data_IF_565673405252
#
_entry.id   IF_565673405252
#
_cell.length_a   1.000
_cell.length_b   1.000
_cell.length_c   1.000
_cell.angle_alpha   90.00
_cell.angle_beta   90.00
_cell.angle_gamma   90.00
#
_symmetry.space_group_name_H-M   'P 1'
#
loop_
_entity.id
_entity.type
_entity.pdbx_description
1 polymer ?
#
# COMPACT_ATOMS: atom_id res chain seq x y z
N UNK A 1 -16.13 4.11 12.66
CA UNK A 1 -15.16 3.77 13.16
C UNK A 1 -14.10 2.93 12.34
N UNK A 2 -12.45 3.21 12.34
CA UNK A 2 -11.18 3.39 11.80
C UNK A 2 -11.20 2.20 11.27
N UNK A 3 -10.72 1.56 9.78
CA UNK A 3 -10.65 0.35 9.64
C UNK A 3 -8.90 -0.03 10.25
N UNK A 4 -8.18 0.89 10.07
CA UNK A 4 -6.44 0.64 10.96
C UNK A 4 -6.80 0.59 12.09
N UNK A 5 -7.75 0.99 13.40
CA UNK A 5 -7.86 0.78 14.25
C UNK A 5 -8.64 -0.64 14.70
N UNK A 6 -8.95 -1.80 14.34
CA UNK A 6 -9.59 -2.35 14.07
C UNK A 6 -9.14 -4.08 14.41
N UNK A 7 -8.47 -4.66 15.42
CA UNK A 7 -7.83 -5.81 15.64
C UNK A 7 -8.33 -7.51 14.53
N UNK A 8 -9.22 -7.01 14.50
CA UNK A 8 -10.11 -7.78 13.37
C UNK A 8 -10.13 -7.94 12.03
N UNK A 9 -9.41 -7.14 11.43
CA UNK A 9 -8.59 -6.76 10.08
C UNK A 9 -7.30 -7.15 9.59
N UNK A 10 -7.08 -7.98 8.84
CA UNK A 10 -5.95 -8.24 8.90
C UNK A 10 -4.99 -7.44 7.63
N UNK A 11 -6.19 -7.48 6.40
CA UNK A 11 -5.73 -6.43 5.21
C UNK A 11 -6.92 -5.74 4.39
N UNK A 12 -6.28 -4.58 3.84
CA UNK A 12 -7.04 -3.43 3.76
C UNK A 12 -6.74 -3.31 2.42
N UNK A 13 -7.69 -3.62 1.71
CA UNK A 13 -7.14 -3.58 -0.13
C UNK A 13 -8.01 -1.84 -0.35
N UNK A 14 -7.28 -1.34 -1.26
CA UNK A 14 -6.99 0.28 -1.45
C UNK A 14 -7.26 0.37 -3.10
N UNK A 15 -7.90 1.12 -4.10
CA UNK A 15 -7.49 1.25 -5.29
C UNK A 15 -6.44 2.23 -4.89
N UNK A 16 -5.27 2.15 -6.18
CA UNK A 16 -3.96 3.38 -6.27
C UNK A 16 -4.58 4.30 -5.82
N UNK A 17 -5.55 4.62 -7.24
CA UNK A 17 -6.12 6.02 -7.47
C UNK A 17 -6.26 6.98 -5.74
N UNK A 18 -7.23 6.14 -4.93
CA UNK A 18 -7.64 7.10 -3.75
C UNK A 18 -6.64 6.68 -2.84
N UNK A 19 -5.48 5.46 -2.64
CA UNK A 19 -4.58 5.70 -2.07
C UNK A 19 -3.59 6.99 -2.45
N UNK A 20 -3.48 7.34 -3.32
CA UNK A 20 -2.86 8.79 -3.73
C UNK A 20 -3.54 9.73 -3.28
N UNK A 21 -4.56 9.99 -3.07
CA UNK A 21 -5.81 10.99 -2.52
C UNK A 21 -5.24 11.04 -1.06
N UNK A 22 -5.40 10.30 -0.66
CA UNK A 22 -4.69 10.09 0.69
C UNK A 22 -3.01 9.30 1.56
N UNK A 23 -2.44 9.27 0.82
CA UNK A 23 -0.93 9.30 0.56
C UNK A 23 -0.44 9.59 1.86
N UNK A 24 -0.50 10.67 2.77
CA UNK A 24 -0.15 10.85 4.04
C UNK A 24 -0.76 10.32 5.07
N UNK A 25 -2.07 9.96 5.04
CA UNK A 25 -2.69 8.76 5.78
C UNK A 25 -2.25 7.50 5.57
N UNK A 26 -1.68 6.92 4.59
CA UNK A 26 -1.44 5.79 4.43
C UNK A 26 0.09 5.09 4.65
N UNK A 27 0.75 6.58 4.17
CA UNK A 27 2.34 6.87 4.71
C UNK A 27 2.56 6.90 6.26
N UNK A 28 1.45 7.09 7.20
CA UNK A 28 1.29 7.63 8.59
C UNK A 28 1.41 6.11 9.33
N UNK A 29 0.53 5.29 8.51
CA UNK A 29 0.52 3.75 9.19
C UNK A 29 1.51 3.02 9.03
N UNK A 30 2.38 2.96 9.85
CA UNK A 30 3.70 2.22 10.42
C UNK A 30 3.31 0.91 10.89
N UNK A 31 1.81 0.79 11.17
CA UNK A 31 1.90 -0.85 12.11
C UNK A 31 1.81 -1.81 10.67
N UNK A 32 2.05 -2.61 11.36
CA UNK A 32 2.66 -4.21 10.22
C UNK A 32 0.78 -4.31 9.95
N UNK A 33 -0.01 -3.95 11.56
CA UNK A 33 -1.07 -4.76 10.56
C UNK A 33 -2.14 -3.31 10.96
N UNK A 34 -3.40 -3.51 10.53
CA UNK A 34 -3.57 -4.06 9.25
C UNK A 34 -2.85 -3.93 8.36
N UNK A 35 -2.51 -4.66 7.17
CA UNK A 35 -1.58 -4.36 6.29
C UNK A 35 -2.80 -3.64 4.61
N UNK A 36 -1.90 -2.86 4.19
CA UNK A 36 -2.28 -1.89 3.13
C UNK A 36 -1.81 -2.13 1.98
N UNK A 37 -2.66 -2.60 0.76
CA UNK A 37 -2.51 -3.08 -0.56
C UNK A 37 -3.26 -2.11 -1.38
N UNK A 38 -2.65 -2.12 -2.53
CA UNK A 38 -2.84 -0.98 -3.33
C UNK A 38 -3.02 -1.39 -4.65
N UNK A 39 -4.45 -1.39 -5.10
CA UNK A 39 -4.91 -2.74 -6.20
C UNK A 39 -4.74 -1.63 -7.42
N UNK A 40 -4.97 -2.20 -8.69
CA UNK A 40 -5.46 -1.26 -9.99
C UNK A 40 -7.17 -1.28 -10.00
N UNK A 41 -7.64 -0.35 -10.49
CA UNK A 41 -9.11 -0.10 -10.82
C UNK A 41 -9.13 -0.73 -12.28
N UNK A 42 -10.38 -1.14 -13.17
CA UNK A 42 -10.51 -1.18 -14.24
C UNK A 42 -10.50 0.04 -15.39
N UNK A 43 -10.06 1.37 -14.72
CA UNK A 43 -9.76 2.37 -16.00
C UNK A 43 -8.39 2.86 -15.86
N UNK A 44 -7.52 2.61 -14.51
CA UNK A 44 -6.42 2.96 -14.35
C UNK A 44 -5.47 1.83 -14.13
N UNK A 45 -4.58 1.21 -14.67
CA UNK A 45 -3.83 0.42 -14.60
C UNK A 45 -2.67 0.42 -13.56
N UNK A 46 -2.46 -0.26 -12.78
CA UNK A 46 -0.79 -0.16 -11.61
C UNK A 46 0.19 0.53 -11.63
N UNK A 47 0.79 1.38 -11.26
CA UNK A 47 2.09 1.95 -11.18
C UNK A 47 2.86 1.71 -10.13
N UNK A 48 3.91 1.14 -10.34
CA UNK A 48 4.67 0.78 -9.29
C UNK A 48 5.62 1.09 -8.61
N UNK A 49 6.02 2.75 -9.26
CA UNK A 49 6.62 3.55 -8.60
C UNK A 49 6.03 4.50 -7.78
N UNK A 50 4.34 4.63 -7.66
CA UNK A 50 3.88 5.18 -6.51
C UNK A 50 3.49 4.17 -5.24
N UNK A 51 3.38 2.74 -5.10
CA UNK A 51 3.39 2.12 -4.26
C UNK A 51 3.80 2.58 -3.15
N UNK A 52 3.49 2.67 -2.07
CA UNK A 52 4.45 3.09 -0.79
C UNK A 52 4.26 1.46 -0.10
N UNK A 53 4.61 0.40 -0.52
CA UNK A 53 5.03 -0.92 0.13
C UNK A 53 6.10 -1.16 -0.63
N UNK A 54 6.13 -1.19 -1.78
CA UNK A 54 7.18 -1.13 -2.94
C UNK A 54 8.47 -0.18 -2.50
N UNK A 55 8.09 1.42 -2.34
CA UNK A 55 8.93 2.35 -1.53
C UNK A 55 9.71 1.87 -0.35
N UNK A 56 8.67 1.63 0.49
CA UNK A 56 9.43 0.67 2.17
C UNK A 56 9.91 -0.29 1.80
N UNK A 57 9.95 -0.88 0.52
CA UNK A 57 10.51 -1.98 0.04
C UNK A 57 12.13 -1.84 -0.56
N UNK A 58 12.10 -0.66 -1.00
CA UNK A 58 13.20 -0.68 -1.85
C UNK A 58 14.53 -0.27 -1.20
N UNK A 59 14.65 -0.41 0.28
CA UNK A 59 15.83 -0.34 0.93
C UNK A 59 16.24 -1.96 1.43
N UNK A 60 15.18 -2.69 0.36
CA UNK A 60 15.21 -4.23 1.23
C UNK A 60 15.93 -5.35 0.45
N UNK A 61 14.83 -4.74 -1.23
CA UNK A 61 15.37 -5.55 -2.47
C UNK A 61 16.34 -5.28 -3.33
N UNK A 62 17.37 -6.32 -3.07
CA UNK A 62 18.39 -5.44 -4.37
C UNK A 62 17.73 -6.00 -5.95
N UNK A 63 18.10 -4.95 -7.00
CA UNK A 63 17.71 -4.82 -8.40
C UNK A 63 17.75 -6.97 -8.52
N UNK A 64 18.45 -7.71 -7.97
CA UNK A 64 17.94 -8.94 -9.02
C UNK A 64 17.35 -10.27 -8.57
N UNK A 65 16.36 -9.52 -7.57
CA UNK A 65 15.19 -10.30 -7.11
C UNK A 65 13.74 -10.02 -7.72
N UNK A 66 14.15 -8.92 -8.32
CA UNK A 66 12.85 -9.15 -9.67
C UNK A 66 13.51 -9.53 -10.83
N UNK A 67 14.17 -10.89 -11.34
CA UNK A 67 14.19 -12.13 -12.24
C UNK A 67 13.55 -12.65 -12.50
#
# INVERSE_FOLDING_TARGET
>A
RSFVAREDVGVVLISQVLAELIRHAVEAHTRPLPAVLEIPSKEHPYDPAKDSVLRRARGLFTPDDLR
#
